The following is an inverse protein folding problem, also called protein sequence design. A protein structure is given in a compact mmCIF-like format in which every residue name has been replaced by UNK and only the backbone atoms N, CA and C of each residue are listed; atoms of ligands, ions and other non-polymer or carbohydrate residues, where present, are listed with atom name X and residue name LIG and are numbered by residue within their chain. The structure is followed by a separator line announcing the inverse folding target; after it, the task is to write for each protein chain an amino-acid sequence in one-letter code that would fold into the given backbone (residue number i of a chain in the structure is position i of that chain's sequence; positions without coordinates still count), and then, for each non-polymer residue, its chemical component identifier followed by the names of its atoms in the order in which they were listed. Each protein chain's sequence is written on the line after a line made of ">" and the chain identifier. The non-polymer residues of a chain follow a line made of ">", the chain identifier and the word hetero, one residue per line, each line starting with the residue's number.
data_IF_190843100919
#
_entry.id   IF_190843100919
#
_cell.length_a   1.000
_cell.length_b   1.000
_cell.length_c   1.000
_cell.angle_alpha   90.00
_cell.angle_beta   90.00
_cell.angle_gamma   90.00
#
_symmetry.space_group_name_H-M   'P 1'
#
loop_
_entity.id
_entity.type
_entity.pdbx_description
1 polymer ?
#
# COMPACT_ATOMS: atom_id res chain seq x y z
N UNK A 1 8.09 1.94 14.56
CA UNK A 1 6.88 1.16 14.92
C UNK A 1 6.49 0.13 13.32
N UNK A 2 5.43 -0.78 13.87
CA UNK A 2 5.16 -1.91 13.15
C UNK A 2 3.66 -1.59 12.38
N UNK A 3 3.84 -1.86 11.37
CA UNK A 3 2.34 -2.03 10.17
C UNK A 3 1.63 -3.11 10.60
N UNK A 4 0.08 -3.10 11.15
CA UNK A 4 -0.59 -4.31 11.35
C UNK A 4 -1.34 -4.47 9.91
N UNK A 5 -1.31 -3.80 8.98
CA UNK A 5 -2.07 -4.09 7.68
C UNK A 5 -1.55 -3.19 6.71
N UNK A 6 -1.55 -3.60 5.52
CA UNK A 6 -1.59 -2.66 4.32
C UNK A 6 -2.48 -3.34 3.12
N UNK A 7 -3.66 -2.45 2.52
CA UNK A 7 -4.45 -2.72 1.55
C UNK A 7 -4.26 -1.63 0.58
N UNK A 8 -4.18 -2.51 -0.66
CA UNK A 8 -3.80 -1.65 -1.70
C UNK A 8 -5.18 -2.63 -2.56
N UNK A 9 -5.44 -1.02 -3.17
CA UNK A 9 -6.64 -1.03 -3.92
C UNK A 9 -7.03 0.27 -5.38
N UNK A 10 -7.38 -0.53 -6.28
CA UNK A 10 -7.71 0.36 -7.34
C UNK A 10 -8.69 1.30 -7.32
N UNK A 11 -8.47 2.78 -7.25
CA UNK A 11 -9.22 4.05 -6.84
C UNK A 11 -9.70 4.10 -8.81
N UNK A 12 -10.62 3.75 -8.94
CA UNK A 12 -10.98 4.08 -10.38
C UNK A 12 -11.45 5.72 -10.78
N UNK A 13 -11.84 6.44 -9.45
CA UNK A 13 -12.02 7.51 -9.60
C UNK A 13 -10.78 8.51 -9.83
N UNK A 14 -10.04 8.40 -9.40
CA UNK A 14 -8.34 8.93 -9.77
C UNK A 14 -7.52 8.27 -10.45
N UNK A 15 -8.32 6.90 -10.95
CA UNK A 15 -7.25 6.27 -11.81
C UNK A 15 -5.82 6.11 -11.36
N UNK A 16 -5.80 6.02 -10.02
CA UNK A 16 -4.36 5.72 -8.84
C UNK A 16 -4.78 4.38 -8.61
N UNK A 17 -3.90 3.85 -7.99
CA UNK A 17 -3.57 2.95 -6.97
C UNK A 17 -3.50 3.35 -5.52
N UNK A 18 -4.67 2.93 -4.72
CA UNK A 18 -4.69 3.77 -3.22
C UNK A 18 -4.38 2.50 -2.41
N UNK A 19 -2.99 3.23 -1.70
CA UNK A 19 -2.42 2.36 -0.55
C UNK A 19 -2.62 2.46 0.67
N UNK A 20 -3.78 1.80 1.76
CA UNK A 20 -3.87 1.70 2.92
C UNK A 20 -2.75 0.98 4.17
N UNK A 21 -2.24 2.33 5.46
CA UNK A 21 -1.50 1.77 5.76
C UNK A 21 -2.14 1.95 7.22
N UNK A 22 -2.00 0.49 8.03
CA UNK A 22 -3.03 0.65 8.94
C UNK A 22 -1.96 -0.05 10.23
N UNK A 23 -1.63 1.10 11.20
CA UNK A 23 -0.60 0.96 11.81
C UNK A 23 -1.26 1.27 13.82
N UNK A 24 -1.92 0.01 15.07
CA UNK A 24 -2.54 0.77 15.77
C UNK A 24 -3.75 1.06 15.40
N UNK A 25 -3.76 2.85 15.60
CA UNK A 25 -4.49 3.51 15.68
C UNK A 25 -5.25 4.69 14.62
N UNK A 26 -3.82 4.20 13.85
CA UNK A 26 -3.31 5.26 12.71
C UNK A 26 -3.91 4.33 11.68
N UNK A 27 -4.48 5.39 10.50
CA UNK A 27 -4.57 4.70 9.16
C UNK A 27 -3.78 6.08 8.11
N UNK A 28 -3.22 5.66 7.42
CA UNK A 28 -2.24 6.42 6.56
C UNK A 28 -2.90 5.83 4.95
N UNK A 29 -2.90 7.14 4.34
CA UNK A 29 -3.56 6.73 2.57
C UNK A 29 -2.60 7.87 2.09
N UNK A 30 -2.20 6.50 0.94
CA UNK A 30 -1.19 7.10 -0.37
C UNK A 30 -1.56 6.48 -1.75
N UNK A 31 -1.40 7.67 -2.61
CA UNK A 31 -1.99 7.20 -4.19
C UNK A 31 -0.38 6.82 -4.88
N UNK A 32 -0.93 6.40 -5.70
CA UNK A 32 0.47 5.63 -6.74
C UNK A 32 -0.37 5.78 -7.95
N UNK A 33 0.71 6.36 -8.87
CA UNK A 33 0.48 6.27 -10.47
C UNK A 33 1.02 5.34 -11.00
N UNK A 34 -0.07 4.05 -10.76
CA UNK A 34 0.54 2.83 -11.78
C UNK A 34 -0.60 2.47 -12.58
N UNK A 35 -0.06 1.83 -13.90
CA UNK A 35 -1.49 1.37 -14.46
C UNK A 35 -2.12 0.22 -13.24
N UNK A 36 -3.34 0.47 -14.00
CA UNK A 36 -4.23 -0.48 -13.27
C UNK A 36 -3.99 -2.53 -13.54
N UNK A 37 -3.43 -2.50 -14.36
CA UNK A 37 -2.45 -3.94 -14.89
C UNK A 37 -0.96 -4.21 -14.08
N UNK A 38 -1.05 -3.32 -13.48
CA UNK A 38 0.09 -3.64 -12.60
C UNK A 38 0.64 -4.65 -11.73
N UNK A 39 1.19 -5.81 -12.09
CA UNK A 39 1.34 -6.83 -11.59
C UNK A 39 1.51 -6.71 -10.37
N UNK A 40 1.74 -7.82 -9.05
CA UNK A 40 1.42 -8.18 -7.72
C UNK A 40 2.73 -8.15 -6.74
N UNK A 41 4.01 -8.21 -8.08
CA UNK A 41 4.96 -7.41 -7.63
C UNK A 41 5.37 -6.76 -7.41
N UNK A 42 5.00 -5.51 -8.29
CA UNK A 42 5.16 -4.24 -8.70
C UNK A 42 4.59 -3.55 -7.11
N UNK A 43 3.23 -3.73 -7.39
CA UNK A 43 2.20 -3.33 -6.44
C UNK A 43 2.87 -3.97 -4.32
N UNK A 44 3.09 -5.09 -4.61
CA UNK A 44 3.83 -4.79 -3.25
C UNK A 44 5.47 -4.33 -2.94
N UNK A 45 6.20 -4.24 -3.88
CA UNK A 45 7.60 -3.21 -4.06
C UNK A 45 6.79 -2.20 -3.73
N UNK A 46 5.99 -1.30 -4.27
CA UNK A 46 5.82 -0.38 -4.02
C UNK A 46 4.88 -0.29 -2.47
N UNK A 47 4.19 -1.08 -1.67
CA UNK A 47 3.79 -1.06 -0.68
C UNK A 47 4.80 -0.99 0.49
N UNK A 48 5.64 -1.93 0.15
CA UNK A 48 7.15 -2.06 1.14
C UNK A 48 7.82 -1.02 1.08
N UNK A 49 7.82 -0.15 0.16
CA UNK A 49 8.80 1.19 -0.38
C UNK A 49 8.19 2.03 0.65
N UNK A 50 7.08 2.44 0.47
CA UNK A 50 5.88 3.36 1.01
C UNK A 50 5.99 3.27 2.41
N UNK A 51 6.18 1.81 3.13
CA UNK A 51 5.87 1.48 4.28
C UNK A 51 7.14 1.81 5.57
N UNK A 52 8.54 1.37 4.48
CA UNK A 52 9.33 2.58 4.89
C UNK A 52 9.47 3.79 4.89
N UNK A 53 9.30 3.97 3.86
CA UNK A 53 9.62 5.58 3.95
C UNK A 53 8.48 6.49 5.30
N UNK A 54 7.87 5.54 5.25
CA UNK A 54 6.95 6.69 6.54
C UNK A 54 7.39 6.10 7.74
N UNK A 55 8.69 5.29 7.69
CA UNK A 55 9.04 5.14 9.00
C UNK A 55 8.74 3.71 9.72
N UNK A 56 8.12 3.17 8.74
CA UNK A 56 7.39 2.22 9.74
C UNK A 56 8.24 0.86 8.92
N UNK A 57 8.64 -0.38 9.75
CA UNK A 57 9.40 -1.80 9.20
C UNK A 57 8.63 -2.23 7.95
N UNK A 58 9.96 -2.40 6.93
CA UNK A 58 9.18 -3.09 6.18
C UNK A 58 8.66 -4.66 5.85
N UNK A 59 9.02 -5.12 6.91
CA UNK A 59 7.79 -6.41 7.04
C UNK A 59 6.65 -6.15 6.96
N UNK A 60 6.10 -6.29 5.93
CA UNK A 60 4.34 -6.48 6.34
C UNK A 60 3.84 -7.61 6.27
N UNK A 61 3.32 -8.07 7.55
CA UNK A 61 2.76 -9.21 8.21
C UNK A 61 1.49 -9.32 6.74
N UNK A 62 0.30 -8.42 6.54
CA UNK A 62 -0.77 -8.99 5.95
C UNK A 62 -0.74 -7.78 4.81
N UNK A 63 -0.52 -7.94 3.65
CA UNK A 63 -0.51 -7.24 2.61
C UNK A 63 -1.68 -7.72 1.68
N UNK A 64 -2.88 -7.13 1.28
CA UNK A 64 -4.47 -7.24 0.59
C UNK A 64 -3.98 -5.92 -0.69
N UNK A 65 -3.89 -7.29 -1.96
CA UNK A 65 -4.25 -6.48 -3.48
C UNK A 65 -5.72 -7.00 -4.25
N UNK A 66 -6.70 -5.51 -4.46
CA UNK A 66 -7.75 -5.62 -4.80
C UNK A 66 -7.79 -4.89 -6.03
N UNK A 67 -8.39 -5.85 -6.71
CA UNK A 67 -8.16 -4.69 -8.69
C UNK A 67 -9.84 -4.36 -8.55
#
# INVERSE_FOLDING_TARGET
>A
MRVDRVEVSWDAGKSKWLMRIESGEEVIRRHYKLPKDADEQTLRSAAQQTVKDEGYEADVAELSIRR
#
